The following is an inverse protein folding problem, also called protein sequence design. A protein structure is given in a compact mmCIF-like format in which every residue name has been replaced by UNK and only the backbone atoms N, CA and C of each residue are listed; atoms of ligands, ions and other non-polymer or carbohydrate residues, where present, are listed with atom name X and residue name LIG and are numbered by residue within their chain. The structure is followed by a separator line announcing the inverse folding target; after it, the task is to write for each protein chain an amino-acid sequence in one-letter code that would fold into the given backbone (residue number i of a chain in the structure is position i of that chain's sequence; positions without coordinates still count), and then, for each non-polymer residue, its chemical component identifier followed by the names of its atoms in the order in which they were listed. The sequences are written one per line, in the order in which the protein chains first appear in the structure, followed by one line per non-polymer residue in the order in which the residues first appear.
data_IF_231329280674
#
_entry.id   IF_231329280674
#
_cell.length_a   1.000
_cell.length_b   1.000
_cell.length_c   1.000
_cell.angle_alpha   90.00
_cell.angle_beta   90.00
_cell.angle_gamma   90.00
#
_symmetry.space_group_name_H-M   'P 1'
#
loop_
_entity.id
_entity.type
_entity.pdbx_description
1 polymer ?
#
# COMPACT_ATOMS: atom_id res chain seq x y z
N UNK A 1 24.33 23.22 -8.60
CA UNK A 1 23.80 22.54 -7.88
C UNK A 1 22.84 22.08 -8.27
N UNK A 2 22.50 20.42 -9.07
CA UNK A 2 21.55 19.35 -9.97
C UNK A 2 21.94 18.00 -8.61
N UNK A 3 21.00 18.49 -7.55
CA UNK A 3 21.37 17.12 -6.56
C UNK A 3 19.91 16.67 -6.10
N UNK A 4 18.81 17.77 -6.96
CA UNK A 4 17.50 17.68 -6.48
C UNK A 4 16.50 17.56 -7.50
N UNK A 5 17.19 17.34 -8.99
CA UNK A 5 16.83 16.85 -10.24
C UNK A 5 16.68 15.09 -9.37
N UNK A 6 15.56 15.02 -9.35
CA UNK A 6 15.53 13.52 -8.86
C UNK A 6 16.31 12.35 -10.18
N UNK A 7 16.98 11.34 -9.63
CA UNK A 7 17.37 10.34 -10.84
C UNK A 7 16.03 9.32 -10.71
N UNK A 8 15.12 10.10 -11.27
CA UNK A 8 13.91 9.52 -10.93
C UNK A 8 13.08 9.10 -11.69
N UNK A 9 13.85 8.49 -12.30
CA UNK A 9 13.28 7.84 -13.38
C UNK A 9 13.19 5.90 -13.12
N UNK A 10 14.37 5.68 -12.75
CA UNK A 10 14.41 4.58 -11.82
C UNK A 10 13.11 4.43 -10.67
N UNK A 11 13.43 5.09 -9.61
CA UNK A 11 12.71 5.24 -8.68
C UNK A 11 10.51 5.25 -9.17
N UNK A 12 10.31 6.00 -9.75
CA UNK A 12 9.13 6.05 -10.43
C UNK A 12 8.45 4.92 -11.18
N UNK A 13 9.51 4.72 -12.40
CA UNK A 13 9.79 3.14 -12.77
C UNK A 13 9.20 2.02 -11.85
N UNK A 14 10.41 2.30 -10.99
CA UNK A 14 10.08 0.81 -9.91
C UNK A 14 8.50 1.17 -9.54
N UNK A 15 8.22 2.33 -9.27
CA UNK A 15 6.80 2.69 -8.46
C UNK A 15 5.77 2.26 -9.36
N UNK A 16 5.55 2.21 -10.60
CA UNK A 16 5.15 2.18 -11.58
C UNK A 16 4.83 0.68 -12.45
N UNK A 17 6.06 -0.09 -11.83
CA UNK A 17 6.05 -1.68 -12.11
C UNK A 17 5.34 -2.30 -10.97
N UNK A 18 5.93 -1.59 -9.85
CA UNK A 18 5.11 -2.00 -9.04
C UNK A 18 3.28 -2.11 -8.94
N UNK A 19 3.07 -0.83 -8.94
CA UNK A 19 1.52 -0.86 -9.96
C UNK A 19 0.60 -1.01 -10.72
N UNK A 20 1.41 -1.66 -11.94
CA UNK A 20 1.65 -2.84 -12.81
C UNK A 20 1.15 -3.64 -12.27
N UNK A 21 1.62 -4.38 -11.04
CA UNK A 21 1.74 -5.66 -10.72
C UNK A 21 0.03 -5.68 -9.71
N UNK A 22 -0.05 -4.47 -8.88
CA UNK A 22 -1.25 -4.31 -8.11
C UNK A 22 -2.39 -4.32 -8.50
N UNK A 23 -2.51 -3.86 -9.81
CA UNK A 23 -3.47 -3.39 -10.43
C UNK A 23 -3.61 -4.61 -11.59
N UNK A 24 -4.16 -5.20 -11.07
CA UNK A 24 -4.15 -6.23 -11.89
C UNK A 24 -6.20 -6.33 -12.80
N UNK A 25 -6.34 -7.04 -13.70
CA UNK A 25 -7.47 -7.25 -14.64
C UNK A 25 -8.78 -7.26 -13.67
N UNK A 26 -8.62 -8.40 -13.02
CA UNK A 26 -9.57 -8.65 -11.91
C UNK A 26 -9.68 -7.58 -10.66
N UNK A 27 -8.94 -6.42 -10.86
CA UNK A 27 -8.85 -5.91 -9.49
C UNK A 27 -8.90 -3.80 -10.17
N UNK A 28 -9.58 -4.20 -11.38
CA UNK A 28 -9.82 -3.02 -11.72
C UNK A 28 -10.73 -1.98 -11.76
N UNK A 29 -11.81 -2.02 -10.26
CA UNK A 29 -12.38 -1.60 -10.27
C UNK A 29 -12.37 -0.88 -8.60
N UNK A 30 -10.85 -1.10 -8.46
CA UNK A 30 -10.70 -0.71 -7.18
C UNK A 30 -9.94 0.85 -7.22
N UNK A 31 -11.12 1.53 -6.08
CA UNK A 31 -10.79 3.06 -5.88
C UNK A 31 -9.29 3.45 -5.66
N UNK A 32 -9.02 4.81 -5.90
CA UNK A 32 -8.09 5.28 -5.80
C UNK A 32 -7.63 5.29 -4.42
N UNK A 33 -8.11 5.62 -3.62
CA UNK A 33 -8.03 5.32 -2.05
C UNK A 33 -7.37 4.30 -1.35
N UNK A 34 -8.31 3.13 -1.89
CA UNK A 34 -7.59 1.63 -1.80
C UNK A 34 -6.71 1.31 -2.66
N UNK A 35 -6.31 1.96 -3.52
CA UNK A 35 -5.44 1.59 -4.45
C UNK A 35 -3.58 2.43 -3.66
N UNK A 36 -3.95 3.45 -3.32
CA UNK A 36 -3.02 4.11 -2.75
C UNK A 36 -2.35 3.54 -1.41
N UNK A 37 -3.39 3.13 -0.57
CA UNK A 37 -3.04 2.59 0.54
C UNK A 37 -2.36 0.89 0.22
N UNK A 38 -2.89 0.25 -0.73
CA UNK A 38 -2.06 -1.16 -0.66
C UNK A 38 -1.06 -0.92 -1.29
N UNK A 39 -0.60 0.37 -2.52
CA UNK A 39 0.56 0.52 -2.98
C UNK A 39 1.64 0.88 -1.73
N UNK A 40 1.22 1.95 -0.79
CA UNK A 40 2.03 2.06 0.18
C UNK A 40 2.78 0.83 0.67
N UNK A 41 1.51 -0.24 1.47
CA UNK A 41 2.04 -1.42 2.08
C UNK A 41 3.09 -2.19 1.03
N UNK A 42 2.67 -2.12 -0.46
CA UNK A 42 3.63 -2.65 -1.14
C UNK A 42 5.29 -1.88 -1.61
N UNK A 43 5.50 -0.74 -1.34
CA UNK A 43 6.89 -0.11 -1.11
C UNK A 43 7.42 -0.61 0.11
N UNK A 44 6.99 -0.25 1.49
CA UNK A 44 7.08 -0.16 2.29
C UNK A 44 7.09 -1.96 3.38
N UNK A 45 6.76 -2.86 2.20
CA UNK A 45 6.61 -4.47 3.03
C UNK A 45 7.38 -5.12 4.19
N UNK A 46 8.54 -4.25 3.95
CA UNK A 46 9.49 -4.67 5.28
C UNK A 46 9.00 -3.87 7.02
N UNK A 47 8.45 -2.70 6.70
CA UNK A 47 8.22 -2.15 7.71
C UNK A 47 5.91 -2.82 7.95
N UNK A 48 5.83 -3.42 7.01
CA UNK A 48 4.64 -3.92 6.93
C UNK A 48 4.75 -5.54 7.67
N UNK A 49 5.75 -6.23 7.40
CA UNK A 49 6.01 -7.08 7.60
C UNK A 49 6.27 -7.19 9.55
N UNK A 50 7.18 -6.24 10.03
CA UNK A 50 7.11 -5.62 11.31
C UNK A 50 6.21 -5.73 12.39
N UNK A 51 4.71 -5.55 11.10
CA UNK A 51 3.42 -4.74 12.20
C UNK A 51 3.04 -6.07 13.02
N UNK A 52 2.73 -6.02 14.28
CA UNK A 52 1.54 -7.17 14.60
C UNK A 52 0.28 -6.86 13.81
N UNK A 53 -0.28 -8.22 13.19
CA UNK A 53 -1.20 -8.62 12.59
C UNK A 53 -2.15 -8.97 13.26
N UNK A 54 -2.06 -9.37 15.18
CA UNK A 54 -3.19 -9.41 16.01
C UNK A 54 -3.81 -8.04 16.53
N UNK A 55 -3.13 -7.31 16.76
CA UNK A 55 -2.88 -5.80 16.90
C UNK A 55 -3.87 -5.52 16.15
N UNK A 56 -4.09 -5.41 15.05
CA UNK A 56 -3.95 -4.58 13.92
C UNK A 56 -5.90 -5.19 13.50
N UNK A 57 -6.02 -6.33 14.05
CA UNK A 57 -7.14 -7.20 13.60
C UNK A 57 -8.12 -6.73 14.65
N UNK A 58 -7.54 -6.73 16.09
CA UNK A 58 -8.62 -6.01 17.57
C UNK A 58 -8.72 -4.99 16.69
N UNK A 59 -7.98 -4.49 16.61
CA UNK A 59 -8.19 -2.89 16.14
C UNK A 59 -9.09 -2.21 15.24
N UNK A 60 -9.06 -3.31 14.42
CA UNK A 60 -10.37 -3.11 13.31
C UNK A 60 -11.96 -3.89 13.72
N UNK A 61 -11.74 -5.06 14.42
CA UNK A 61 -12.54 -5.26 15.31
C UNK A 61 -13.43 -4.18 16.08
N UNK A 62 -12.62 -3.57 16.88
CA UNK A 62 -13.07 -2.61 17.85
C UNK A 62 -13.40 -1.28 17.00
N UNK A 63 -13.41 -1.27 15.57
CA UNK A 63 -13.65 0.17 15.26
C UNK A 63 -14.79 -0.35 14.35
N UNK A 64 -15.36 -1.50 14.30
CA UNK A 64 -16.32 -1.63 13.44
C UNK A 64 -17.47 -2.45 14.58
N UNK A 65 -18.35 -1.70 14.72
CA UNK A 65 -19.54 -1.89 15.48
C UNK A 65 -20.96 -3.00 15.18
N UNK A 66 -20.18 -3.70 13.62
CA UNK A 66 -20.91 -4.40 13.41
C UNK A 66 -19.89 -5.96 13.58
N UNK A 67 -19.09 -5.80 13.79
CA UNK A 67 -18.15 -6.59 14.51
C UNK A 67 -17.29 -7.15 15.27
N UNK A 68 -18.33 -6.13 16.74
CA UNK A 68 -18.13 -6.18 17.95
C UNK A 68 -18.87 -7.61 18.20
N UNK A 69 -18.64 -8.68 18.95
CA UNK A 69 -19.37 -9.47 19.43
C UNK A 69 -19.09 -10.10 20.63
#
# INVERSE_FOLDING_TARGET
IFVTIPTTSATAERSFSGLKRLKTYLRSTMGQKRLNSVSLLHFHKDVANEMDLDSIINEFIQRNDQRKS
#
